data_IF_127787718871
#
_entry.id   IF_127787718871
#
_cell.length_a   1.000
_cell.length_b   1.000
_cell.length_c   1.000
_cell.angle_alpha   90.00
_cell.angle_beta   90.00
_cell.angle_gamma   90.00
#
_symmetry.space_group_name_H-M   'P 1'
#
loop_
_entity.id
_entity.type
_entity.pdbx_description
1 polymer ?
#
# COMPACT_ATOMS: atom_id res chain seq x y z
N UNK A 1 -12.76 -0.63 15.73
CA UNK A 1 -13.44 -0.75 17.41
C UNK A 1 -14.79 -0.76 17.45
N UNK A 2 -15.35 -0.39 16.66
CA UNK A 2 -16.89 -0.47 16.50
C UNK A 2 -17.57 -1.36 15.59
N UNK A 3 -16.65 -2.35 15.13
CA UNK A 3 -16.98 -3.84 14.57
C UNK A 3 -16.32 -4.91 15.79
N UNK A 4 -14.99 -4.53 16.69
CA UNK A 4 -15.04 -5.33 17.50
C UNK A 4 -13.68 -6.22 16.72
N UNK A 5 -13.21 -5.76 15.82
CA UNK A 5 -12.34 -6.41 15.38
C UNK A 5 -10.38 -6.48 16.04
N UNK A 6 -9.94 -7.50 16.19
CA UNK A 6 -8.54 -7.39 16.30
C UNK A 6 -7.96 -6.56 15.20
N UNK A 7 -6.45 -6.14 15.59
CA UNK A 7 -5.46 -5.99 14.30
C UNK A 7 -5.19 -7.11 13.95
N UNK A 8 -5.08 -7.12 12.62
CA UNK A 8 -4.91 -8.16 11.45
C UNK A 8 -3.38 -8.84 12.02
N UNK A 9 -2.97 -9.91 11.75
CA UNK A 9 -1.65 -10.28 12.32
C UNK A 9 -1.01 -11.16 10.92
N UNK A 10 -2.14 -11.91 10.33
CA UNK A 10 -2.17 -12.43 9.17
C UNK A 10 -2.46 -12.13 8.06
N UNK A 11 -2.01 -12.43 6.68
CA UNK A 11 -3.11 -11.60 5.62
C UNK A 11 -4.63 -12.37 6.16
N UNK A 12 -4.97 -13.72 6.12
CA UNK A 12 -6.17 -13.92 6.51
C UNK A 12 -6.94 -13.00 7.24
N UNK A 13 -5.82 -12.78 8.22
CA UNK A 13 -7.20 -11.92 9.35
C UNK A 13 -7.19 -10.26 8.30
N UNK A 14 -6.40 -10.18 7.52
CA UNK A 14 -6.94 -8.84 6.75
C UNK A 14 -8.22 -9.11 5.45
N UNK A 15 -8.22 -10.34 5.48
CA UNK A 15 -9.34 -10.95 4.78
C UNK A 15 -10.56 -10.44 5.69
N UNK A 16 -10.50 -11.00 6.36
CA UNK A 16 -11.79 -10.81 7.05
C UNK A 16 -12.08 -9.36 7.55
N UNK A 17 -11.10 -8.87 7.84
CA UNK A 17 -11.25 -7.27 8.11
C UNK A 17 -11.93 -6.29 6.94
N UNK A 18 -11.45 -6.97 5.61
CA UNK A 18 -12.04 -6.46 4.41
C UNK A 18 -13.36 -7.05 4.31
N UNK A 19 -13.46 -8.35 5.11
CA UNK A 19 -15.02 -8.88 4.50
C UNK A 19 -16.10 -7.67 5.51
N UNK A 20 -15.04 -7.87 6.92
CA UNK A 20 -16.20 -7.01 7.82
C UNK A 20 -16.54 -5.54 7.66
N UNK A 21 -15.41 -4.84 6.96
CA UNK A 21 -15.43 -4.02 6.23
C UNK A 21 -16.96 -3.65 5.46
N UNK A 22 -16.81 -4.21 4.42
CA UNK A 22 -17.76 -5.07 3.18
C UNK A 22 -19.56 -4.85 3.95
N UNK A 23 -19.56 -5.85 4.45
CA UNK A 23 -20.88 -6.60 5.25
C UNK A 23 -21.39 -6.00 6.15
N UNK A 24 -20.40 -5.40 7.51
CA UNK A 24 -20.88 -4.67 8.80
C UNK A 24 -21.05 -3.15 8.48
N UNK A 25 -21.46 -2.32 7.47
CA UNK A 25 -21.57 -0.99 7.79
C UNK A 25 -20.95 -0.02 8.74
N UNK A 26 -18.92 -0.29 8.57
CA UNK A 26 -18.37 0.17 9.78
C UNK A 26 -19.19 1.67 9.99
N UNK A 27 -19.13 2.36 9.07
CA UNK A 27 -19.43 3.80 9.14
C UNK A 27 -21.28 4.53 9.47
N UNK A 28 -21.84 3.13 9.80
CA UNK A 28 -22.94 3.32 10.44
C UNK A 28 -24.39 3.71 9.48
N UNK A 29 -23.80 4.11 8.34
CA UNK A 29 -24.98 5.18 7.14
C UNK A 29 -26.02 4.22 7.09
N UNK A 30 -26.05 2.95 7.30
CA UNK A 30 -26.94 1.87 6.93
C UNK A 30 -27.22 1.67 5.00
N UNK A 31 -26.00 2.14 4.46
CA UNK A 31 -26.01 1.71 3.37
C UNK A 31 -24.76 1.00 2.91
N UNK A 32 -24.89 -0.19 1.76
CA UNK A 32 -23.67 -0.89 1.25
C UNK A 32 -23.24 -0.32 0.41
N UNK A 33 -22.06 0.67 0.87
CA UNK A 33 -21.26 1.26 -0.15
C UNK A 33 -19.47 1.41 0.38
N UNK A 34 -19.69 0.65 1.59
CA UNK A 34 -18.28 0.81 2.01
C UNK A 34 -17.72 -0.66 1.35
N UNK A 35 -16.15 -0.24 0.97
CA UNK A 35 -15.17 -1.50 0.25
C UNK A 35 -14.35 -2.26 1.03
N UNK A 36 -14.28 -3.35 1.05
CA UNK A 36 -13.41 -4.07 1.78
C UNK A 36 -12.08 -4.16 1.92
N UNK A 37 -11.23 -3.88 0.33
CA UNK A 37 -9.61 -3.02 0.17
C UNK A 37 -9.86 -2.64 -0.87
N UNK A 38 -9.75 -1.01 -1.04
CA UNK A 38 -9.44 -0.10 -1.75
C UNK A 38 -8.22 -0.51 -3.06
N UNK A 39 -8.54 -1.05 -4.18
CA UNK A 39 -7.20 -1.47 -4.95
C UNK A 39 -7.47 -0.45 -6.18
N UNK A 40 -6.14 0.15 -6.43
CA UNK A 40 -6.05 1.17 -7.66
C UNK A 40 -5.72 0.26 -8.91
N UNK A 41 -5.44 1.13 -10.42
CA UNK A 41 -5.16 0.45 -11.23
C UNK A 41 -3.66 0.45 -11.21
N UNK A 42 -2.94 1.60 -10.81
CA UNK A 42 -1.89 1.32 -10.64
C UNK A 42 -1.20 0.52 -9.59
N UNK A 43 -1.26 -1.06 -10.12
CA UNK A 43 -1.34 -1.70 -8.84
C UNK A 43 0.18 -2.06 -8.42
N UNK A 44 1.41 -1.57 -8.90
CA UNK A 44 2.30 -1.23 -8.14
C UNK A 44 3.05 -0.02 -8.33
N UNK A 45 2.29 1.11 -7.91
CA UNK A 45 2.93 2.34 -8.10
C UNK A 45 3.41 2.14 -6.26
N UNK A 46 4.95 2.44 -6.15
CA UNK A 46 5.83 2.13 -4.81
C UNK A 46 5.24 3.75 -4.02
N UNK A 47 4.57 4.94 -4.58
CA UNK A 47 4.53 5.84 -3.90
C UNK A 47 3.40 5.93 -3.63
N UNK A 48 2.24 5.70 -4.19
CA UNK A 48 0.68 5.80 -4.39
C UNK A 48 -0.12 4.71 -3.25
N UNK A 49 -1.52 4.82 -3.49
CA UNK A 49 -2.69 4.41 -2.60
C UNK A 49 -3.56 3.20 -3.08
N UNK A 50 -3.82 2.23 -2.52
CA UNK A 50 -4.65 1.33 -3.57
C UNK A 50 -3.67 0.12 -3.91
N UNK A 51 -2.57 0.29 -3.82
CA UNK A 51 -1.59 -1.36 -4.45
C UNK A 51 -1.59 -2.08 -3.88
N UNK A 52 -1.05 -3.21 -4.54
CA UNK A 52 -1.47 -4.66 -4.59
C UNK A 52 -0.50 -5.64 -3.58
N UNK A 53 0.70 -4.25 -3.57
CA UNK A 53 1.98 -5.11 -2.97
C UNK A 53 1.76 -5.80 -1.93
N UNK A 54 1.31 -5.05 -0.83
CA UNK A 54 1.10 -5.46 0.31
C UNK A 54 0.44 -7.19 0.38
N UNK A 55 -0.13 -7.51 -0.49
CA UNK A 55 -0.88 -8.88 -0.65
C UNK A 55 0.20 -9.78 -1.25
N UNK A 56 0.71 -9.26 -2.47
CA UNK A 56 2.11 -10.13 -3.07
C UNK A 56 3.64 -10.04 -1.95
N UNK A 57 3.63 -9.04 -1.31
CA UNK A 57 4.50 -9.35 -0.35
C UNK A 57 4.26 -10.16 1.12
N UNK A 58 2.71 -10.55 1.03
CA UNK A 58 2.47 -11.29 2.01
C UNK A 58 2.57 -13.00 1.80
N UNK A 59 3.14 -12.78 0.16
CA UNK A 59 3.38 -14.46 -0.18
C UNK A 59 4.85 -14.51 -0.38
N UNK A 60 5.60 -13.41 -0.05
CA UNK A 60 7.04 -13.63 -0.24
C UNK A 60 7.13 -13.21 -1.78
N UNK A 61 6.33 -12.75 -3.05
CA UNK A 61 6.54 -12.64 -4.19
C UNK A 61 6.84 -11.15 -4.23
N UNK A 62 6.71 -10.62 -5.85
CA UNK A 62 6.93 -9.34 -5.95
C UNK A 62 6.19 -8.87 -7.54
N UNK A 63 5.55 -8.07 -7.60
CA UNK A 63 5.44 -7.01 -9.25
C UNK A 63 6.03 -6.14 -9.39
N UNK A 64 7.05 -5.75 -8.58
CA UNK A 64 7.72 -4.48 -9.26
C UNK A 64 8.64 -4.81 -10.22
N UNK A 65 8.30 -4.07 -10.97
CA UNK A 65 8.64 -4.04 -12.34
C UNK A 65 10.74 -4.02 -12.74
N UNK A 66 11.03 -4.64 -13.22
CA UNK A 66 12.68 -5.11 -13.31
C UNK A 66 12.92 -6.35 -11.87
N UNK A 67 12.59 -6.43 -10.99
CA UNK A 67 12.16 -7.25 -10.04
C UNK A 67 13.47 -8.23 -9.95
N UNK A 68 14.41 -8.65 -10.11
CA UNK A 68 15.22 -10.04 -10.25
C UNK A 68 15.79 -10.20 -9.04
N UNK A 69 15.63 -11.76 -8.84
CA UNK A 69 16.31 -12.00 -7.32
C UNK A 69 17.48 -13.04 -7.82
N UNK A 70 18.71 -13.35 -7.10
CA UNK A 70 19.45 -14.24 -7.06
C UNK A 70 19.15 -15.91 -6.55
N UNK A 71 18.77 -16.58 -7.19
CA UNK A 71 18.73 -18.33 -6.51
C UNK A 71 19.94 -19.02 -6.12
N UNK A 72 19.73 -19.75 -5.11
CA UNK A 72 20.88 -20.30 -4.84
C UNK A 72 22.19 -21.53 -5.66
N UNK A 73 21.41 -21.71 -7.09
CA UNK A 73 22.26 -22.37 -8.01
C UNK A 73 23.28 -21.32 -8.94
N UNK A 74 22.89 -19.97 -8.52
CA UNK A 74 23.57 -18.60 -9.11
C UNK A 74 22.91 -18.57 -10.45
N UNK A 75 21.64 -18.77 -10.87
CA UNK A 75 21.09 -18.27 -11.95
C UNK A 75 20.22 -17.42 -10.87
N UNK A 76 18.96 -16.12 -12.07
CA UNK A 76 18.30 -15.01 -11.49
C UNK A 76 16.80 -15.87 -11.62
N UNK A 77 15.83 -15.15 -11.37
CA UNK A 77 14.07 -15.49 -11.61
C UNK A 77 13.80 -13.94 -11.54
N UNK A 78 12.63 -13.68 -12.29
CA UNK A 78 11.99 -12.74 -12.46
C UNK A 78 10.82 -12.85 -11.41
N UNK A 79 11.01 -11.86 -10.79
CA UNK A 79 9.77 -12.19 -9.72
C UNK A 79 8.54 -11.99 -9.90
N UNK A 80 7.89 -11.49 -10.77
CA UNK A 80 6.48 -10.44 -10.98
C UNK A 80 5.67 -12.23 -11.38
N UNK A 81 6.88 -13.41 -12.25
CA UNK A 81 6.46 -14.32 -12.88
C UNK A 81 6.93 -15.85 -12.08
N UNK A 82 6.83 -15.48 -10.82
CA UNK A 82 7.50 -16.30 -9.50
C UNK A 82 5.88 -17.40 -8.84
N UNK A 83 6.12 -18.45 -8.27
CA UNK A 83 5.01 -18.62 -8.08
C UNK A 83 4.17 -18.01 -6.95
N UNK A 84 4.82 -17.76 -5.89
CA UNK A 84 4.54 -16.41 -5.04
C UNK A 84 3.61 -15.36 -5.29
N UNK A 85 3.98 -14.83 -6.06
CA UNK A 85 3.31 -13.71 -7.30
C UNK A 85 2.21 -14.18 -7.95
N UNK A 86 2.13 -15.55 -8.17
CA UNK A 86 0.96 -16.52 -9.07
C UNK A 86 -0.47 -16.56 -7.63
N UNK A 87 0.46 -16.89 -6.63
CA UNK A 87 -0.69 -17.59 -5.35
C UNK A 87 -1.43 -16.28 -4.96
N UNK A 88 -0.50 -15.14 -4.95
CA UNK A 88 -0.68 -13.63 -4.17
C UNK A 88 -2.34 -13.50 -5.46
N UNK A 89 -1.88 -13.04 -6.52
CA UNK A 89 -2.63 -13.19 -7.67
C UNK A 89 -4.17 -13.69 -7.73
N UNK A 90 -3.71 -15.63 -7.19
CA UNK A 90 -5.34 -15.95 -7.38
C UNK A 90 -5.83 -15.47 -5.60
N UNK A 91 -5.39 -15.12 -4.51
CA UNK A 91 -5.83 -14.52 -3.44
C UNK A 91 -6.52 -13.41 -3.94
N UNK A 92 -6.07 -12.30 -4.52
CA UNK A 92 -6.71 -11.24 -5.28
C UNK A 92 -8.10 -11.80 -6.23
N UNK A 93 -7.82 -12.63 -6.48
CA UNK A 93 -9.15 -12.90 -7.70
C UNK A 93 -10.41 -13.44 -6.61
N UNK A 94 -9.46 -14.17 -6.09
CA UNK A 94 -10.84 -14.66 -4.93
C UNK A 94 -11.38 -13.81 -3.96
N UNK A 95 -10.68 -12.66 -3.51
CA UNK A 95 -11.30 -11.38 -2.85
C UNK A 95 -11.87 -10.79 -3.64
N UNK A 96 -11.70 -10.25 -5.16
CA UNK A 96 -12.44 -9.81 -6.06
C UNK A 96 -13.35 -10.71 -6.75
N UNK A 97 -13.93 -12.09 -6.64
CA UNK A 97 -14.86 -12.75 -6.84
C UNK A 97 -15.76 -12.58 -5.84
N UNK A 98 -15.45 -12.44 -4.22
CA UNK A 98 -16.60 -11.96 -3.19
C UNK A 98 -17.00 -10.92 -3.01
N UNK A 99 -16.10 -9.68 -3.70
CA UNK A 99 -16.75 -8.14 -4.00
C UNK A 99 -15.99 -7.40 -3.04
N UNK A 100 -14.97 -8.25 -2.23
CA UNK A 100 -13.74 -7.44 -1.13
C UNK A 100 -13.03 -6.30 -2.07
N UNK A 101 -12.96 -6.36 -2.76
CA UNK A 101 -12.09 -5.15 -3.77
C UNK A 101 -13.36 -4.40 -4.50
N UNK A 102 -13.13 -2.98 -4.76
CA UNK A 102 -13.84 -2.14 -5.16
C UNK A 102 -14.04 -2.53 -6.91
N UNK A 103 -15.15 -2.71 -6.79
CA UNK A 103 -15.64 -3.12 -8.30
C UNK A 103 -14.90 -2.84 -9.80
N UNK A 104 -14.36 -0.88 -9.82
CA UNK A 104 -13.95 -0.61 -10.93
C UNK A 104 -12.54 -0.16 -10.29
N UNK A 105 -11.76 -1.44 -9.70
CA UNK A 105 -10.65 -1.03 -9.60
C UNK A 105 -9.67 -1.40 -10.47
N UNK A 106 -9.71 -1.32 -11.76
CA UNK A 106 -9.20 -1.23 -12.92
C UNK A 106 -9.44 -0.54 -13.86
N UNK A 107 -9.94 0.88 -13.48
CA UNK A 107 -10.56 2.61 -13.86
C UNK A 107 -9.98 3.20 -13.06
N UNK A 108 -9.94 2.81 -11.44
CA UNK A 108 -9.92 3.73 -10.28
C UNK A 108 -8.26 4.27 -10.47
N UNK A 109 -8.29 4.82 -10.01
CA UNK A 109 -6.36 6.00 -9.99
C UNK A 109 -6.49 5.95 -8.21
N UNK A 110 -5.09 6.89 -8.25
CA UNK A 110 -4.78 6.88 -6.81
C UNK A 110 -5.38 7.91 -5.98
N UNK A 111 -6.25 8.93 -6.88
CA UNK A 111 -6.79 10.00 -5.91
C UNK A 111 -8.26 9.58 -6.10
N UNK A 112 -8.82 8.44 -6.82
CA UNK A 112 -10.05 7.89 -6.76
C UNK A 112 -9.78 7.16 -4.77
N UNK A 113 -9.13 6.05 -4.85
CA UNK A 113 -8.50 5.86 -3.29
C UNK A 113 -8.49 6.73 -2.54
N UNK A 114 -7.92 7.78 -2.71
CA UNK A 114 -7.64 8.99 -1.52
C UNK A 114 -9.20 9.64 -1.37
N UNK A 115 -10.33 9.66 -2.48
CA UNK A 115 -11.24 10.25 -1.75
C UNK A 115 -12.69 9.55 -1.87
N UNK A 116 -12.71 8.56 -1.85
CA UNK A 116 -12.97 7.04 -1.09
C UNK A 116 -12.57 7.21 0.60
N UNK A 117 -11.47 7.20 1.06
CA UNK A 117 -10.81 7.51 2.35
C UNK A 117 -11.28 8.66 2.84
N UNK A 118 -11.34 9.69 2.09
CA UNK A 118 -11.59 11.19 2.87
C UNK A 118 -13.36 11.02 3.04
N UNK A 119 -13.88 10.08 2.20
CA UNK A 119 -15.43 9.79 1.99
C UNK A 119 -16.52 8.99 3.40
N UNK A 120 -15.09 8.32 3.75
CA UNK A 120 -14.96 7.01 4.87
C UNK A 120 -15.61 6.08 4.20
N UNK A 121 -15.74 5.80 2.98
CA UNK A 121 -15.97 4.62 1.93
C UNK A 121 -15.37 3.58 1.60
N UNK A 122 -14.19 3.81 1.93
CA UNK A 122 -12.76 2.71 1.73
C UNK A 122 -12.21 2.94 3.44
N UNK A 123 -12.16 2.14 4.11
CA UNK A 123 -11.04 1.96 5.28
C UNK A 123 -10.12 0.99 5.35
N UNK A 124 -9.51 0.39 4.78
CA UNK A 124 -8.54 -0.42 4.29
C UNK A 124 -8.09 -0.46 3.21
N UNK A 125 -7.02 -0.70 3.10
CA UNK A 125 -5.81 -0.38 1.87
C UNK A 125 -3.90 -0.19 1.71
N UNK A 126 -3.84 -0.74 0.93
CA UNK A 126 -2.13 -0.62 1.04
C UNK A 126 -1.54 0.14 0.27
N UNK A 127 -0.71 0.82 1.10
CA UNK A 127 -0.26 2.47 0.72
C UNK A 127 1.09 3.02 1.53
N UNK A 128 1.63 4.39 1.00
CA UNK A 128 2.58 4.92 1.83
C UNK A 128 2.11 5.82 3.03
N UNK A 129 2.88 6.07 4.05
CA UNK A 129 2.54 6.74 4.97
C UNK A 129 1.95 8.00 4.94
N UNK A 130 2.31 8.72 3.68
CA UNK A 130 1.61 10.19 3.09
C UNK A 130 0.22 10.07 3.25
N UNK A 131 -0.56 9.15 3.54
CA UNK A 131 -2.20 8.99 3.68
C UNK A 131 -2.26 9.83 5.26
N UNK A 132 -1.42 10.17 5.89
CA UNK A 132 -1.45 10.84 7.21
C UNK A 132 -1.66 12.57 6.98
N UNK A 133 -0.98 12.78 5.49
CA UNK A 133 -0.80 13.98 5.22
C UNK A 133 -1.93 14.70 4.38
N UNK A 134 -2.79 13.70 3.76
CA UNK A 134 -3.94 13.90 2.61
C UNK A 134 -5.46 13.43 3.17
N UNK A 135 -5.69 12.26 2.68
CA UNK A 135 -7.01 11.65 2.57
C UNK A 135 -6.99 11.38 4.30
N UNK A 136 -6.45 10.66 4.42
CA UNK A 136 -6.33 10.20 6.14
C UNK A 136 -6.96 11.60 7.19
N UNK A 137 -6.31 12.66 6.88
CA UNK A 137 -6.45 13.71 7.73
C UNK A 137 -8.14 14.43 7.29
N UNK A 138 -8.31 14.00 6.05
CA UNK A 138 -9.84 14.74 5.37
C UNK A 138 -10.76 13.70 6.33
N UNK A 139 -10.47 12.63 5.69
CA UNK A 139 -11.97 11.54 7.00
C UNK A 139 -11.71 12.14 8.27
N UNK A 140 -10.40 12.41 8.78
CA UNK A 140 -10.72 12.27 10.46
C UNK A 140 -11.38 13.89 10.37
N UNK A 141 -11.23 15.09 9.49
CA UNK A 141 -11.85 16.27 9.25
C UNK A 141 -13.45 16.11 9.23
N UNK A 142 -13.51 15.67 8.19
CA UNK A 142 -15.06 15.32 7.70
C UNK A 142 -15.93 14.24 8.83
N UNK A 143 -15.19 13.24 9.94
CA UNK A 143 -16.28 12.84 10.82
C UNK A 143 -15.00 12.20 12.25
N UNK A 144 -15.07 13.74 13.04
CA UNK A 144 -14.26 13.01 13.91
C UNK A 144 -13.89 12.02 14.91
N UNK A 145 -15.44 10.62 14.76
CA UNK A 145 -14.71 9.57 15.27
C UNK A 145 -14.07 8.67 14.41
N UNK A 146 -13.52 9.12 13.10
CA UNK A 146 -12.46 8.55 12.73
C UNK A 146 -10.97 8.33 12.82
N UNK A 147 -10.53 7.21 13.07
CA UNK A 147 -9.06 6.48 13.36
C UNK A 147 -8.56 6.26 12.68
N UNK A 148 -7.32 6.73 12.16
CA UNK A 148 -6.32 5.27 11.29
C UNK A 148 -5.36 5.16 11.78
N UNK A 149 -5.00 3.47 11.77
CA UNK A 149 -3.69 3.40 12.14
C UNK A 149 -3.03 2.43 11.09
N UNK A 150 -1.26 2.82 11.41
CA UNK A 150 -0.83 2.72 10.39
C UNK A 150 -0.14 0.65 10.72
N UNK A 151 -0.11 0.27 9.80
CA UNK A 151 0.36 -1.51 10.77
C UNK A 151 1.41 -2.16 9.98
N UNK A 152 2.25 -2.47 10.19
CA UNK A 152 2.91 -3.79 8.56
C UNK A 152 1.86 -4.30 7.99
N UNK A 153 2.54 -4.68 6.79
CA UNK A 153 1.49 -5.49 5.90
C UNK A 153 1.65 -7.01 6.40
N UNK A 154 0.86 -8.01 6.97
CA UNK A 154 1.46 -9.19 7.79
C UNK A 154 1.86 -10.23 6.04
N UNK A 155 2.41 -10.97 6.88
CA UNK A 155 2.53 -12.18 6.00
C UNK A 155 1.51 -13.46 5.79
N UNK A 156 1.50 -14.58 4.91
CA UNK A 156 0.58 -15.32 5.24
C UNK A 156 0.20 -16.43 6.43
N UNK A 157 1.77 -16.31 7.30
CA UNK A 157 1.75 -17.53 8.00
C UNK A 157 1.88 -16.62 9.51
N UNK A 158 1.69 -15.01 9.29
CA UNK A 158 1.93 -14.32 10.42
C UNK A 158 3.41 -13.58 10.56
N UNK A 159 3.21 -12.57 10.88
CA UNK A 159 4.23 -11.41 11.18
C UNK A 159 4.65 -10.65 9.59
N UNK A 160 6.03 -9.57 9.50
CA UNK A 160 5.46 -8.83 8.71
C UNK A 160 6.23 -9.41 7.33
N UNK A 161 5.30 -8.96 6.70
CA UNK A 161 5.74 -9.44 5.20
C UNK A 161 7.16 -8.94 4.85
N UNK A 162 7.63 -9.51 3.81
CA UNK A 162 8.88 -8.97 3.41
C UNK A 162 8.98 -7.72 1.95
N UNK A 163 8.80 -6.76 2.70
CA UNK A 163 9.16 -5.82 1.41
C UNK A 163 10.25 -5.29 0.59
N UNK A 164 10.07 -4.89 -0.85
CA UNK A 164 11.06 -5.65 -1.88
C UNK A 164 11.39 -3.74 -2.17
N UNK A 165 12.58 -3.34 -2.51
CA UNK A 165 13.06 -2.15 -3.15
C UNK A 165 14.17 -2.44 -4.11
N UNK A 166 13.99 -1.21 -4.77
CA UNK A 166 14.74 -1.42 -6.12
C UNK A 166 16.04 -0.87 -6.01
N UNK A 167 16.52 0.05 -4.87
CA UNK A 167 17.97 0.60 -4.93
C UNK A 167 17.53 0.79 -2.85
N UNK A 168 18.28 1.37 -2.60
CA UNK A 168 19.37 2.18 -1.67
C UNK A 168 19.13 3.60 -1.54
N UNK A 169 19.28 3.92 -2.29
CA UNK A 169 18.71 5.60 -2.97
C UNK A 169 17.92 5.73 -4.04
N UNK A 170 17.01 6.60 -3.95
CA UNK A 170 15.74 6.97 -5.27
C UNK A 170 16.60 7.93 -6.04
N UNK A 171 17.62 9.20 -5.46
CA UNK A 171 18.36 10.24 -5.97
C UNK A 171 19.70 11.01 -6.19
N UNK A 172 20.22 11.02 -7.10
CA UNK A 172 21.76 11.31 -7.15
C UNK A 172 21.26 12.98 -7.54
N UNK A 173 21.75 13.34 -6.93
CA UNK A 173 22.69 14.90 -7.36
C UNK A 173 23.72 15.00 -8.18
N UNK A 174 23.76 15.94 -9.22
CA UNK A 174 24.83 16.62 -9.86
C UNK A 174 25.21 17.70 -9.92
N UNK A 175 26.04 17.96 -9.72
CA UNK A 175 26.66 19.74 -10.30
C UNK A 175 27.39 19.92 -11.57
N UNK A 176 27.08 21.25 -12.18
CA UNK A 176 27.43 21.67 -13.19
C UNK A 176 28.77 21.59 -13.50
N UNK A 177 29.79 20.61 -14.32
CA UNK A 177 31.30 20.75 -14.00
C UNK A 177 31.95 22.73 -13.95
N UNK A 178 31.46 23.25 -14.67
CA UNK A 178 31.66 25.04 -14.77
C UNK A 178 30.74 25.20 -13.70
N UNK A 179 30.22 24.97 -12.23
CA UNK A 179 29.54 25.69 -11.42
C UNK A 179 30.74 26.13 -10.61
N UNK A 180 30.35 27.84 -10.56
CA UNK A 180 31.60 28.28 -9.86
C UNK A 180 31.40 28.23 -8.08
N UNK A 181 30.30 27.60 -7.80
CA UNK A 181 30.12 27.32 -6.27
C UNK A 181 29.70 25.96 -6.08
N UNK A 182 30.12 24.68 -6.11
CA UNK A 182 29.90 23.42 -6.28
C UNK A 182 29.55 22.79 -4.75
N UNK A 183 30.11 23.51 -3.89
CA UNK A 183 30.09 23.64 -2.70
C UNK A 183 28.35 23.93 -1.71
N UNK A 184 27.90 24.88 -2.80
CA UNK A 184 26.38 25.21 -2.05
C UNK A 184 25.41 24.39 -1.91
N UNK A 185 25.50 23.02 -3.24
CA UNK A 185 24.78 21.56 -2.95
C UNK A 185 24.79 21.11 -1.74
N UNK A 186 26.21 20.97 -0.98
CA UNK A 186 26.40 20.12 -0.16
C UNK A 186 25.80 20.94 1.30
N UNK A 187 26.17 22.27 0.99
CA UNK A 187 25.60 23.17 2.32
C UNK A 187 23.86 23.31 2.20
N UNK A 188 23.19 22.89 1.37
CA UNK A 188 21.63 22.95 0.87
C UNK A 188 21.38 21.60 1.77
N UNK A 189 21.73 20.87 0.98
CA UNK A 189 21.65 18.93 1.88
C UNK A 189 21.70 19.39 3.43
N UNK A 190 22.85 19.68 3.75
CA UNK A 190 23.10 20.03 5.18
C UNK A 190 22.16 20.84 6.27
N UNK A 191 21.91 21.84 5.32
CA UNK A 191 20.63 22.78 6.19
C UNK A 191 18.90 22.25 6.01
N UNK A 192 19.00 21.42 5.30
CA UNK A 192 17.99 20.54 5.11
C UNK A 192 17.69 19.24 6.45
N UNK A 193 19.02 18.58 6.47
CA UNK A 193 19.33 17.55 7.61
C UNK A 193 19.25 18.09 8.79
N UNK A 194 19.64 19.19 8.99
CA UNK A 194 20.12 20.07 10.44
C UNK A 194 18.69 20.24 11.02
N UNK A 195 17.87 20.36 10.12
CA UNK A 195 16.21 20.82 10.45
C UNK A 195 15.39 19.59 11.06
N UNK A 196 15.93 18.16 11.02
CA UNK A 196 15.23 17.09 11.54
C UNK A 196 15.99 16.69 12.58
#
# INVERSE_FOLDING_TARGET
DKLGLDVPKTLDDVVEVARAFKNDDPDGNGVDDTWGLGVCNEMSDYAGYGTIEGVVNAFGGSILQYMWMPNDDGTVSYEPTSQETRNALEKLAAMYSEGLINEEFGVSDTDAISEAVAAGTCGLFYGTDGISWGAGRDAIANNNDCGWMVINAPSVEGGDATAYSYTNFDYVYAVNANCEHPEALIKLINFNNDRI
#
